data_IF_159982781936
#
_entry.id   IF_159982781936
#
_cell.length_a   1.000
_cell.length_b   1.000
_cell.length_c   1.000
_cell.angle_alpha   90.00
_cell.angle_beta   90.00
_cell.angle_gamma   90.00
#
_symmetry.space_group_name_H-M   'P 1'
#
loop_
_entity.id
_entity.type
_entity.pdbx_description
1 polymer ?
#
# COMPACT_ATOMS: atom_id res chain seq x y z
N UNK A 1 13.39 8.22 6.93
CA UNK A 1 11.50 7.61 7.11
C UNK A 1 10.96 8.55 5.96
N UNK A 2 10.63 7.61 5.39
CA UNK A 2 9.91 7.57 4.38
C UNK A 2 7.88 7.61 4.40
N UNK A 3 7.40 8.45 3.62
CA UNK A 3 5.77 9.13 3.64
C UNK A 3 5.72 7.84 2.12
N UNK A 4 4.62 6.93 2.67
CA UNK A 4 4.15 6.14 1.18
C UNK A 4 2.52 6.80 1.04
N UNK A 5 2.21 6.95 -0.11
CA UNK A 5 0.94 6.99 -0.48
C UNK A 5 0.56 5.65 -1.50
N UNK A 6 -0.03 4.66 -1.48
CA UNK A 6 -0.51 3.75 -2.85
C UNK A 6 -2.07 3.57 -3.23
N UNK A 7 -2.58 3.81 -4.63
CA UNK A 7 -3.75 2.83 -4.99
C UNK A 7 -3.84 1.45 -5.63
N UNK A 8 -4.57 1.16 -5.87
CA UNK A 8 -4.56 -0.25 -5.66
C UNK A 8 -6.16 -0.64 -7.20
N UNK A 9 -5.43 -0.50 -8.33
CA UNK A 9 -7.33 -0.43 -9.09
C UNK A 9 -7.96 -1.98 -9.63
N UNK A 10 -8.91 -2.23 -10.21
CA UNK A 10 -9.62 -1.57 -10.16
C UNK A 10 -10.59 -0.89 -8.97
N UNK A 11 -10.52 0.35 -8.94
CA UNK A 11 -11.87 0.89 -7.65
C UNK A 11 -13.09 0.17 -7.69
N UNK A 12 -13.34 0.10 -6.31
CA UNK A 12 -14.54 -0.78 -6.47
C UNK A 12 -15.37 0.47 -5.10
N UNK A 13 -16.64 0.99 -5.68
CA UNK A 13 -16.99 1.95 -4.74
C UNK A 13 -17.85 1.43 -3.26
N UNK A 14 -17.30 1.86 -2.20
CA UNK A 14 -18.13 1.36 -1.34
C UNK A 14 -17.52 0.37 -0.55
N UNK A 15 -16.41 -0.64 -0.91
CA UNK A 15 -16.30 -2.02 -0.37
C UNK A 15 -15.17 -2.16 -0.96
N UNK A 16 -13.67 -2.03 -0.03
CA UNK A 16 -12.37 -2.79 -0.87
C UNK A 16 -12.71 -4.16 -1.00
N UNK A 17 -11.88 -4.30 -2.60
CA UNK A 17 -11.93 -5.89 -3.02
C UNK A 17 -11.04 -6.56 -2.46
N UNK A 18 -10.56 -7.47 -2.99
CA UNK A 18 -9.68 -8.58 -2.65
C UNK A 18 -8.26 -7.97 -2.57
N UNK A 19 -8.19 -7.20 -3.95
CA UNK A 19 -6.60 -6.74 -4.25
C UNK A 19 -6.44 -5.73 -3.51
N UNK A 20 -7.39 -4.90 -2.85
CA UNK A 20 -7.15 -3.88 -2.03
C UNK A 20 -6.74 -4.17 -0.37
N UNK A 21 -7.53 -5.06 0.09
CA UNK A 21 -7.22 -6.07 1.39
C UNK A 21 -5.94 -6.56 1.09
N UNK A 22 -5.35 -7.60 0.09
CA UNK A 22 -4.67 -8.33 -0.07
C UNK A 22 -3.43 -6.72 0.35
N UNK A 23 -2.81 -6.11 -0.69
CA UNK A 23 -2.29 -5.26 -0.37
C UNK A 23 -2.13 -4.52 0.91
N UNK A 24 -3.51 -4.38 1.66
CA UNK A 24 -2.97 -4.02 2.92
C UNK A 24 -2.65 -4.76 3.67
N UNK A 25 -2.76 -5.89 3.68
CA UNK A 25 -2.37 -7.23 5.16
C UNK A 25 -0.69 -7.08 4.46
N UNK A 26 -0.17 -7.20 3.07
CA UNK A 26 0.83 -7.53 2.95
C UNK A 26 1.70 -5.92 3.81
N UNK A 27 1.70 -4.85 3.60
CA UNK A 27 2.06 -3.68 4.41
C UNK A 27 1.83 -4.22 5.62
N UNK A 28 0.49 -4.41 6.59
CA UNK A 28 0.69 -4.47 8.15
C UNK A 28 1.36 -6.07 8.39
N UNK A 29 1.67 -6.82 7.40
CA UNK A 29 2.44 -8.16 8.01
C UNK A 29 4.29 -7.27 8.34
N UNK A 30 4.74 -6.15 7.94
CA UNK A 30 5.49 -5.37 8.46
C UNK A 30 5.56 -5.04 9.58
N UNK A 31 5.00 -4.83 10.24
CA UNK A 31 4.53 -4.10 11.84
C UNK A 31 3.98 -2.71 11.51
N UNK A 32 3.69 -2.36 10.03
CA UNK A 32 3.45 -1.12 9.58
C UNK A 32 1.82 -0.71 9.57
N UNK A 33 1.60 0.39 10.25
CA UNK A 33 0.12 1.11 10.53
C UNK A 33 -0.29 1.52 9.20
N UNK A 34 -1.54 1.22 8.58
CA UNK A 34 -2.09 1.76 7.60
C UNK A 34 -3.15 2.58 8.03
N UNK A 35 -3.10 4.13 7.46
CA UNK A 35 -4.25 4.88 6.88
C UNK A 35 -5.07 4.87 6.06
N UNK A 36 -6.18 4.78 5.87
CA UNK A 36 -7.32 4.78 4.58
C UNK A 36 -7.22 6.20 4.58
N UNK A 37 -6.91 7.30 3.44
CA UNK A 37 -7.15 8.27 3.07
C UNK A 37 -8.53 8.47 2.00
N UNK A 38 -8.95 9.37 1.75
CA UNK A 38 -10.23 9.61 0.98
C UNK A 38 -9.85 9.58 -0.75
N UNK A 39 -8.19 9.16 -0.82
CA UNK A 39 -7.84 8.96 -2.35
C UNK A 39 -7.08 7.85 -2.47
N UNK A 40 -6.25 7.84 -1.43
CA UNK A 40 -5.00 6.77 -1.26
C UNK A 40 -5.10 6.06 0.06
N UNK A 41 -4.20 5.37 -0.01
CA UNK A 41 -3.99 4.32 1.66
C UNK A 41 -2.71 5.04 1.79
N UNK A 42 -1.79 5.15 3.18
CA UNK A 42 -1.28 5.88 3.41
C UNK A 42 -0.06 4.98 4.43
N UNK A 43 0.96 5.27 4.61
CA UNK A 43 1.83 4.60 5.67
C UNK A 43 3.21 5.37 5.50
N UNK A 44 4.31 5.39 7.23
CA UNK A 44 5.23 5.89 7.37
C UNK A 44 6.41 4.54 7.43
N UNK A 45 7.18 4.47 7.02
CA UNK A 45 8.27 3.58 7.66
C UNK A 45 9.52 3.94 7.23
N UNK A 46 10.75 3.22 7.95
CA UNK A 46 12.31 3.68 7.56
C UNK A 46 12.05 3.03 5.90
N UNK A 47 13.22 3.51 5.22
CA UNK A 47 13.29 2.70 4.16
C UNK A 47 13.82 1.47 3.66
N UNK A 48 14.14 0.48 4.45
CA UNK A 48 14.12 -0.72 4.74
C UNK A 48 13.23 -1.29 4.46
N UNK A 49 12.04 -1.14 5.57
CA UNK A 49 11.04 -1.53 5.73
C UNK A 49 10.13 -1.22 4.32
N UNK A 50 10.21 -0.04 4.18
CA UNK A 50 9.35 0.45 2.90
C UNK A 50 9.70 -0.86 1.78
N UNK A 51 10.82 -0.44 1.33
CA UNK A 51 11.08 -1.17 0.14
C UNK A 51 10.84 -2.89 0.41
N UNK A 52 10.96 -3.67 1.52
CA UNK A 52 10.13 -5.00 1.62
C UNK A 52 8.66 -4.80 1.64
N UNK A 53 7.94 -3.30 2.06
CA UNK A 53 6.77 -3.64 2.04
C UNK A 53 6.03 -3.60 0.86
N UNK A 54 6.59 -2.61 0.17
CA UNK A 54 5.85 -2.44 -1.22
C UNK A 54 6.47 -3.49 -2.02
N UNK A 55 7.40 -3.72 -2.06
CA UNK A 55 7.71 -5.58 -2.76
C UNK A 55 6.17 -6.49 -2.45
N UNK A 56 6.08 -6.10 -1.63
CA UNK A 56 4.96 -7.64 -0.93
C UNK A 56 4.04 -7.25 -1.20
N UNK A 57 3.15 -5.89 -1.64
CA UNK A 57 2.08 -5.12 -1.43
C UNK A 57 1.77 -5.05 -3.19
N UNK A 58 2.91 -4.89 -3.81
CA UNK A 58 2.79 -4.99 -5.52
C UNK A 58 2.33 -6.38 -5.71
N UNK A 59 2.98 -7.11 -5.28
CA UNK A 59 2.54 -8.82 -5.31
C UNK A 59 1.88 -9.64 -5.09
N UNK A 60 0.90 -8.89 -3.95
CA UNK A 60 0.18 -9.69 -3.53
C UNK A 60 -1.18 -8.65 -3.78
N UNK A 61 -1.31 -7.86 -4.24
CA UNK A 61 -2.09 -6.71 -5.42
C UNK A 61 -2.65 -7.81 -6.30
N UNK A 62 -1.52 -7.88 -7.08
CA UNK A 62 -1.57 -8.01 -8.83
C UNK A 62 -1.61 -9.56 -8.68
N UNK A 63 -1.31 -10.61 -7.95
CA UNK A 63 -2.48 -11.64 -7.26
C UNK A 63 -3.62 -12.52 -7.21
N UNK A 64 -4.07 -10.46 -6.77
CA UNK A 64 -5.38 -10.87 -5.91
C UNK A 64 -6.72 -9.97 -6.87
N UNK A 65 -5.94 -9.64 -8.21
CA UNK A 65 -7.06 -9.05 -8.82
C UNK A 65 -6.94 -7.91 -9.73
N UNK A 66 -5.53 -7.16 -8.63
CA UNK A 66 -5.25 -5.76 -9.52
C UNK A 66 -4.81 -5.23 -10.92
N UNK A 67 -5.45 -4.16 -11.72
CA UNK A 67 -4.60 -4.37 -12.71
C UNK A 67 -3.25 -2.86 -12.70
N UNK A 68 -3.86 -2.00 -12.13
CA UNK A 68 -3.04 -0.81 -11.81
C UNK A 68 -2.68 -0.76 -9.92
N UNK A 69 -1.46 -0.85 -10.23
CA UNK A 69 -0.63 -0.35 -8.68
C UNK A 69 0.12 0.66 -8.63
N UNK A 70 -0.39 2.42 -8.18
CA UNK A 70 0.44 3.33 -7.81
C UNK A 70 1.20 3.50 -6.60
N UNK A 71 2.33 3.82 -6.39
CA UNK A 71 2.86 3.97 -5.63
C UNK A 71 4.01 5.00 -5.41
N UNK A 72 3.85 6.28 -4.46
CA UNK A 72 4.15 7.51 -4.39
C UNK A 72 5.28 7.23 -3.22
N UNK A 73 6.34 7.71 -3.33
CA UNK A 73 6.78 7.65 -1.63
C UNK A 73 7.41 9.29 -2.16
N UNK A 74 8.06 9.73 -0.63
CA UNK A 74 8.57 10.97 -0.63
C UNK A 74 9.76 10.64 1.00
N UNK A 75 10.42 11.12 0.74
CA UNK A 75 11.49 11.42 2.13
C UNK A 75 11.01 12.57 2.91
N UNK A 76 10.46 12.19 4.14
CA UNK A 76 10.18 13.05 5.40
C UNK A 76 11.15 13.65 6.03
N UNK A 77 11.60 14.47 6.69
CA UNK A 77 12.42 14.94 7.96
C UNK A 77 11.43 14.53 9.14
N UNK A 78 12.48 13.77 9.87
CA UNK A 78 11.72 13.27 11.51
C UNK A 78 13.12 13.46 11.95
#
# INVERSE_FOLDING_TARGET
>A
MLHVEFTVEPFVEGQPGPHVRAAVAAVEAHGITVEFGPFATEFEANEITVSLAVSDLVREAYANGATHVTVHMEKIDV
#
